data_IF_067219864317
#
_entry.id   IF_067219864317
#
_cell.length_a   1.000
_cell.length_b   1.000
_cell.length_c   1.000
_cell.angle_alpha   90.00
_cell.angle_beta   90.00
_cell.angle_gamma   90.00
#
_symmetry.space_group_name_H-M   'P 1'
#
loop_
_entity.id
_entity.type
_entity.pdbx_description
1 polymer ?
#
# COMPACT_ATOMS: atom_id res chain seq x y z
N UNK A 1 43.87 -31.05 -11.13
CA UNK A 1 43.16 -30.48 -9.45
C UNK A 1 41.53 -29.74 -10.16
N UNK A 2 40.54 -29.88 -9.94
CA UNK A 2 39.06 -29.75 -10.13
C UNK A 2 39.20 -28.42 -9.57
N UNK A 3 39.35 -26.94 -10.20
CA UNK A 3 38.49 -26.09 -9.40
C UNK A 3 37.11 -25.68 -8.85
N UNK A 4 36.87 -25.39 -7.37
CA UNK A 4 36.10 -25.53 -7.09
C UNK A 4 35.08 -24.08 -7.68
N UNK A 5 33.93 -24.07 -8.28
CA UNK A 5 33.20 -22.77 -8.84
C UNK A 5 33.05 -21.99 -7.21
N UNK A 6 33.68 -20.45 -7.79
CA UNK A 6 33.45 -19.59 -6.63
C UNK A 6 31.99 -19.68 -6.01
N UNK A 7 32.18 -19.98 -4.79
CA UNK A 7 31.03 -19.44 -4.03
C UNK A 7 30.28 -18.04 -3.69
N UNK A 8 29.26 -18.26 -5.00
CA UNK A 8 28.26 -16.92 -5.34
C UNK A 8 27.78 -16.32 -4.22
N UNK A 9 28.26 -15.27 -3.66
CA UNK A 9 27.69 -14.83 -2.39
C UNK A 9 25.91 -14.49 -2.53
N UNK A 10 25.33 -14.68 -0.84
CA UNK A 10 23.79 -15.28 -1.42
C UNK A 10 22.84 -13.84 -1.97
N UNK A 11 22.51 -13.94 -2.83
CA UNK A 11 21.66 -12.62 -3.13
C UNK A 11 20.70 -12.01 -2.29
N UNK A 12 21.10 -10.75 -1.85
CA UNK A 12 20.37 -10.52 -0.92
C UNK A 12 18.77 -10.00 -0.80
N UNK A 13 18.23 -10.94 0.24
CA UNK A 13 16.51 -11.01 0.14
C UNK A 13 15.60 -9.59 -0.33
N UNK A 14 16.43 -8.46 -0.24
CA UNK A 14 15.68 -7.39 -0.31
C UNK A 14 16.04 -6.18 -2.05
N UNK A 15 16.42 -7.55 -2.86
CA UNK A 15 16.45 -7.05 -3.81
C UNK A 15 15.27 -8.32 -4.96
N UNK A 16 14.88 -7.50 -5.72
CA UNK A 16 13.39 -7.25 -7.01
C UNK A 16 14.02 -6.93 -8.06
N UNK A 17 13.64 -7.54 -9.03
CA UNK A 17 13.96 -6.99 -10.77
C UNK A 17 12.97 -5.82 -10.67
N UNK A 18 13.37 -4.69 -11.20
CA UNK A 18 12.22 -3.60 -11.63
C UNK A 18 10.92 -4.08 -12.04
N UNK A 19 10.96 -4.82 -12.92
CA UNK A 19 9.34 -5.78 -13.45
C UNK A 19 8.95 -5.92 -12.78
N UNK A 20 9.35 -7.16 -11.47
CA UNK A 20 8.63 -8.18 -10.96
C UNK A 20 8.06 -7.05 -9.81
N UNK A 21 8.93 -5.99 -9.55
CA UNK A 21 8.02 -4.97 -7.97
C UNK A 21 7.11 -4.04 -8.87
N UNK A 22 7.43 -3.60 -10.16
CA UNK A 22 6.22 -3.10 -10.63
C UNK A 22 4.96 -3.93 -10.93
N UNK A 23 5.10 -5.34 -11.21
CA UNK A 23 4.05 -5.47 -11.28
C UNK A 23 3.12 -6.43 -9.79
N UNK A 24 3.69 -6.22 -8.85
CA UNK A 24 3.25 -6.16 -7.53
C UNK A 24 2.63 -5.16 -7.16
N UNK A 25 3.44 -4.06 -7.36
CA UNK A 25 2.59 -2.79 -6.99
C UNK A 25 1.82 -2.34 -8.06
N UNK A 26 1.22 -2.62 -8.86
CA UNK A 26 0.02 -2.63 -10.19
C UNK A 26 -0.88 -3.52 -9.09
N UNK A 27 -0.42 -4.90 -8.86
CA UNK A 27 -1.22 -5.34 -8.34
C UNK A 27 -1.87 -5.40 -7.32
N UNK A 28 -1.19 -4.74 -6.11
CA UNK A 28 -1.09 -3.93 -4.77
C UNK A 28 -1.97 -2.58 -5.06
N UNK A 29 -2.25 -2.02 -6.10
CA UNK A 29 -2.98 -1.09 -6.29
C UNK A 29 -4.12 -1.38 -7.15
N UNK A 30 -4.52 -2.38 -7.74
CA UNK A 30 -5.64 -2.76 -7.70
C UNK A 30 -6.60 -3.43 -6.81
N UNK A 31 -5.82 -4.35 -6.05
CA UNK A 31 -6.59 -5.16 -4.76
C UNK A 31 -6.48 -4.11 -3.97
N UNK A 32 -5.98 -2.89 -3.42
CA UNK A 32 -6.35 -1.56 -2.95
C UNK A 32 -7.45 -1.25 -3.61
N UNK A 33 -7.36 -0.55 -4.64
CA UNK A 33 -8.72 -0.45 -5.04
C UNK A 33 -10.36 -1.21 -4.96
N UNK A 34 -10.06 -2.74 -5.43
CA UNK A 34 -11.08 -3.34 -5.13
C UNK A 34 -11.48 -3.37 -3.62
N UNK A 35 -11.23 -3.56 -2.72
CA UNK A 35 -11.29 -3.56 -0.90
C UNK A 35 -11.60 -1.79 -0.77
N UNK A 36 -11.20 -1.16 -1.62
CA UNK A 36 -11.85 0.34 -1.03
C UNK A 36 -13.30 0.82 -1.40
N UNK A 37 -13.28 0.18 -2.94
CA UNK A 37 -14.88 0.19 -3.38
C UNK A 37 -15.69 -0.89 -3.08
N UNK A 38 -15.26 -1.76 -2.46
CA UNK A 38 -16.40 -2.78 -2.04
C UNK A 38 -16.32 -3.01 -0.67
N UNK A 39 -15.34 -2.67 0.15
CA UNK A 39 -15.53 -2.62 1.80
C UNK A 39 -16.42 -1.39 1.99
N UNK A 40 -15.46 -0.12 1.79
CA UNK A 40 -15.56 0.98 2.30
C UNK A 40 -16.50 2.14 1.23
N UNK A 41 -17.88 1.31 1.55
CA UNK A 41 -19.39 1.72 0.48
C UNK A 41 -19.60 2.77 1.11
N UNK A 42 -18.78 3.76 1.37
CA UNK A 42 -19.02 5.14 2.05
C UNK A 42 -18.45 7.04 1.71
N UNK A 43 -19.11 7.81 1.32
CA UNK A 43 -18.45 8.74 0.49
C UNK A 43 -17.54 9.34 1.25
N UNK A 44 -17.45 9.14 2.63
CA UNK A 44 -15.82 9.72 2.86
C UNK A 44 -14.97 9.14 2.64
N UNK A 45 -15.40 7.40 2.35
CA UNK A 45 -14.19 6.83 2.19
C UNK A 45 -13.73 6.77 0.48
N UNK A 46 -15.15 6.72 -0.13
CA UNK A 46 -15.03 6.84 -1.37
C UNK A 46 -14.43 8.29 -2.07
N UNK A 47 -14.27 9.83 -1.56
CA UNK A 47 -13.67 10.54 -1.56
C UNK A 47 -12.43 10.75 -1.53
N UNK A 48 -11.69 10.20 -0.15
CA UNK A 48 -10.52 9.74 -0.13
C UNK A 48 -9.54 9.11 -0.62
N UNK A 49 -10.59 7.59 -0.84
CA UNK A 49 -9.91 6.98 -2.22
C UNK A 49 -9.35 7.53 -3.80
N UNK A 50 -10.65 7.98 -4.22
CA UNK A 50 -10.34 8.30 -5.11
C UNK A 50 -9.68 9.86 -5.46
N UNK A 51 -9.81 10.70 -4.61
CA UNK A 51 -9.17 12.29 -5.00
C UNK A 51 -7.96 12.08 -4.00
N UNK A 52 -7.26 10.80 -3.20
CA UNK A 52 -6.47 11.66 -2.52
C UNK A 52 -4.65 9.87 -2.40
N UNK A 53 -5.56 8.91 -2.16
CA UNK A 53 -4.99 7.45 -2.37
C UNK A 53 -4.90 7.18 -3.74
N UNK A 54 -5.45 7.44 -4.45
CA UNK A 54 -5.54 6.62 -6.32
C UNK A 54 -4.66 7.20 -6.95
N UNK A 55 -4.51 9.08 -7.26
CA UNK A 55 -3.64 9.65 -7.53
C UNK A 55 -2.61 9.43 -7.25
N UNK A 56 -2.00 9.41 -5.92
CA UNK A 56 -0.40 9.19 -5.33
C UNK A 56 0.00 7.42 -5.87
N UNK A 57 -0.99 7.03 -5.69
CA UNK A 57 -0.79 5.17 -6.05
C UNK A 57 -0.26 5.61 -7.80
N UNK A 58 -1.17 6.17 -8.36
CA UNK A 58 -0.96 6.35 -9.83
C UNK A 58 0.40 7.03 -10.14
N UNK A 59 0.60 8.12 -9.25
CA UNK A 59 1.97 8.84 -9.57
C UNK A 59 2.99 7.69 -9.34
N UNK A 60 3.36 6.82 -8.57
CA UNK A 60 4.33 5.85 -8.26
C UNK A 60 3.96 4.87 -8.96
N UNK A 61 2.41 4.44 -9.46
CA UNK A 61 2.80 3.32 -10.82
C UNK A 61 3.42 4.04 -12.13
N UNK A 62 3.50 5.25 -12.59
CA UNK A 62 3.85 6.02 -13.48
C UNK A 62 5.38 6.10 -13.17
N UNK A 63 6.42 6.08 -12.12
CA UNK A 63 7.66 6.69 -11.68
C UNK A 63 7.76 5.15 -11.94
N UNK A 64 7.45 3.74 -11.44
CA UNK A 64 8.01 2.37 -11.54
C UNK A 64 7.77 2.17 -13.49
N UNK A 65 6.81 2.31 -13.92
CA UNK A 65 6.31 2.23 -15.46
C UNK A 65 7.55 2.97 -16.16
N UNK A 66 7.78 4.09 -15.83
CA UNK A 66 9.15 4.81 -16.65
C UNK A 66 10.33 4.39 -16.41
N UNK A 67 10.52 3.98 -14.64
CA UNK A 67 11.80 3.14 -14.43
C UNK A 67 11.75 2.00 -15.49
N UNK A 68 10.71 0.92 -15.74
CA UNK A 68 11.06 -0.29 -16.56
C UNK A 68 11.09 0.13 -18.13
N UNK A 69 10.79 0.88 -18.70
CA UNK A 69 11.36 1.48 -19.86
C UNK A 69 12.34 1.99 -19.82
N UNK A 70 12.95 2.51 -19.13
CA UNK A 70 14.49 2.83 -18.30
C UNK A 70 15.37 2.20 -19.02
N UNK A 71 14.93 0.78 -17.89
CA UNK A 71 15.77 -0.15 -17.65
C UNK A 71 16.21 -1.42 -17.97
N UNK A 72 17.20 -1.45 -18.38
CA UNK A 72 18.45 -2.57 -19.55
C UNK A 72 17.75 -3.73 -18.58
N UNK A 73 16.84 -4.79 -19.55
CA UNK A 73 16.41 -6.04 -18.61
C UNK A 73 17.50 -6.93 -18.01
N UNK A 74 17.22 -7.24 -16.64
CA UNK A 74 17.97 -7.76 -15.95
C UNK A 74 19.03 -6.68 -15.29
N UNK A 75 19.33 -5.90 -15.44
CA UNK A 75 20.58 -4.94 -14.65
C UNK A 75 19.69 -4.14 -13.31
N UNK A 76 18.56 -4.08 -13.93
CA UNK A 76 17.94 -2.89 -12.49
C UNK A 76 17.20 -3.77 -11.66
N UNK A 77 17.39 -3.32 -10.73
CA UNK A 77 16.53 -3.85 -9.31
C UNK A 77 16.15 -2.73 -8.35
N UNK A 78 14.92 -3.24 -7.74
CA UNK A 78 14.55 -2.33 -6.46
C UNK A 78 15.11 -3.09 -5.20
N UNK A 79 15.35 -2.21 -4.83
CA UNK A 79 16.12 -2.09 -3.07
C UNK A 79 14.52 -1.34 -2.27
N UNK A 80 13.96 -2.59 -1.61
CA UNK A 80 12.64 -1.99 -0.20
C UNK A 80 12.79 -2.59 0.76
N UNK A 81 12.65 -1.38 1.98
CA UNK A 81 12.23 -2.51 3.39
C UNK A 81 10.95 -3.72 3.29
N UNK A 82 11.09 -5.19 3.39
CA UNK A 82 9.71 -5.59 3.65
C UNK A 82 9.19 -5.47 4.62
N UNK A 83 9.97 -4.42 6.31
CA UNK A 83 9.10 -4.18 7.17
C UNK A 83 8.42 -2.86 7.21
N UNK A 84 8.95 -1.80 6.01
CA UNK A 84 7.78 -0.84 5.97
C UNK A 84 6.97 -1.24 4.96
N UNK A 85 7.00 -2.26 3.82
CA UNK A 85 5.64 -2.47 3.33
C UNK A 85 4.85 -3.31 4.23
N UNK A 86 5.27 -4.06 5.13
CA UNK A 86 4.44 -4.29 6.12
C UNK A 86 3.83 -3.06 6.90
N UNK A 87 3.97 -1.92 7.33
CA UNK A 87 3.57 -0.91 7.89
C UNK A 87 2.71 -0.37 6.79
N UNK A 88 2.45 -0.56 5.61
CA UNK A 88 1.72 0.39 5.09
C UNK A 88 0.70 -0.79 4.91
N UNK A 89 0.16 -2.13 5.07
CA UNK A 89 -0.96 -2.97 5.18
C UNK A 89 -1.35 -2.60 6.15
N UNK A 90 -0.38 -2.83 7.50
CA UNK A 90 -1.25 -2.44 8.62
C UNK A 90 -1.98 -1.07 8.84
N UNK A 91 -1.45 -0.05 8.09
CA UNK A 91 -1.93 1.36 8.24
C UNK A 91 -2.88 1.31 6.87
N UNK A 92 -3.42 0.84 5.84
CA UNK A 92 -4.39 0.85 5.13
C UNK A 92 -5.35 -0.15 6.09
N UNK A 93 -5.21 -1.30 6.59
CA UNK A 93 -5.89 -1.73 7.36
C UNK A 93 -6.89 -1.40 8.10
N UNK A 94 -5.96 -0.36 9.07
CA UNK A 94 -6.65 0.22 10.12
C UNK A 94 -7.48 1.34 9.31
N UNK A 95 -7.41 2.08 8.28
CA UNK A 95 -7.78 2.93 7.73
C UNK A 95 -9.11 2.48 7.09
N UNK A 96 -9.38 1.17 6.49
CA UNK A 96 -10.36 0.11 6.42
C UNK A 96 -11.34 -0.21 7.47
N UNK A 97 -10.81 -0.18 8.67
CA UNK A 97 -11.17 -0.13 9.92
C UNK A 97 -12.03 0.70 10.32
N UNK A 98 -11.05 2.08 9.91
CA UNK A 98 -11.69 3.17 11.24
C UNK A 98 -12.68 3.83 9.97
N UNK A 99 -13.11 3.87 8.62
CA UNK A 99 -13.97 3.76 7.54
C UNK A 99 -15.25 3.97 7.96
N UNK A 100 -15.80 5.49 8.21
CA UNK A 100 -17.50 5.11 8.39
C UNK A 100 -18.37 4.93 7.69
N UNK A 101 -18.86 3.69 7.95
CA UNK A 101 -19.71 3.30 6.93
C UNK A 101 -21.53 3.84 6.97
N UNK A 102 -20.76 5.33 6.15
CA UNK A 102 -22.25 6.24 5.39
C UNK A 102 -23.50 5.24 4.59
N UNK A 103 -24.43 4.19 4.92
CA UNK A 103 -25.26 3.63 4.21
C UNK A 103 -26.22 4.40 3.94
N UNK A 104 -25.78 5.28 2.73
CA UNK A 104 -26.56 5.92 1.55
C UNK A 104 -27.07 5.35 0.67
N UNK A 105 -27.26 4.39 0.57
CA UNK A 105 -28.10 3.53 -0.10
C UNK A 105 -28.40 2.05 -0.05
N UNK A 106 -28.58 1.56 1.25
CA UNK A 106 -29.43 0.45 1.46
C UNK A 106 -30.54 1.32 2.11
N UNK A 107 -31.91 0.85 1.29
CA UNK A 107 -32.97 0.51 1.97
C UNK A 107 -33.21 -0.45 3.00
N UNK A 108 -32.34 -0.44 4.27
CA UNK A 108 -32.88 -1.13 5.02
C UNK A 108 -32.49 -0.47 6.84
N UNK A 109 -33.61 -0.26 7.40
CA UNK A 109 -33.56 -0.14 8.94
C UNK A 109 -32.29 -0.50 9.63
N UNK A 110 -31.86 -0.06 10.57
CA UNK A 110 -31.18 -0.38 11.77
C UNK A 110 -29.72 -1.16 11.86
N UNK A 111 -29.29 -1.47 10.67
CA UNK A 111 -27.96 -2.46 11.23
C UNK A 111 -26.53 -2.37 10.30
N UNK A 112 -26.51 -0.33 9.80
CA UNK A 112 -25.16 0.03 9.38
C UNK A 112 -24.21 0.07 10.59
N UNK A 113 -24.01 -0.72 11.46
CA UNK A 113 -22.87 -0.55 12.13
C UNK A 113 -21.61 -0.74 11.68
N UNK A 114 -21.10 -0.28 11.64
CA UNK A 114 -19.20 0.26 11.67
C UNK A 114 -18.82 -0.81 11.97
N UNK A 115 -17.77 -1.95 12.18
CA UNK A 115 -17.43 -3.04 12.88
C UNK A 115 -16.98 -2.62 14.43
N UNK A 116 -16.20 -1.48 14.41
CA UNK A 116 -15.87 -0.85 15.78
C UNK A 116 -17.31 -0.27 17.17
N UNK A 117 -18.50 0.17 15.73
CA UNK A 117 -20.00 -0.05 16.49
C UNK A 117 -20.74 -1.26 17.23
N UNK A 118 -20.60 -1.88 16.19
CA UNK A 118 -20.45 -3.33 16.57
C UNK A 118 -19.65 -4.28 18.14
N UNK A 119 -18.68 -3.77 18.32
CA UNK A 119 -17.76 -4.39 18.71
C UNK A 119 -17.54 -3.29 20.24
N UNK A 120 -18.43 -2.16 20.10
CA UNK A 120 -18.49 -0.96 21.12
C UNK A 120 -19.68 -0.79 21.46
N UNK A 121 -21.15 -1.32 20.74
CA UNK A 121 -22.07 -0.98 21.58
C UNK A 121 -22.91 -1.37 22.90
N UNK A 122 -22.12 -1.58 23.72
CA UNK A 122 -22.55 -1.78 24.95
C UNK A 122 -21.54 -1.42 26.23
N UNK A 123 -20.45 -0.70 25.77
CA UNK A 123 -19.03 -0.25 26.72
C UNK A 123 -18.70 1.22 26.77
N UNK A 124 -19.41 2.01 25.87
CA UNK A 124 -19.14 3.58 25.76
C UNK A 124 -20.26 4.65 25.63
N UNK A 125 -19.87 5.87 26.37
CA UNK A 125 -20.71 7.05 26.86
C UNK A 125 -20.42 8.09 25.73
N UNK A 126 -19.29 7.36 24.65
CA UNK A 126 -19.06 8.52 23.76
C UNK A 126 -19.76 7.81 22.18
N UNK A 127 -20.32 8.92 21.94
CA UNK A 127 -20.62 8.28 20.23
C UNK A 127 -19.65 7.88 19.50
N UNK A 128 -20.25 6.65 18.88
CA UNK A 128 -18.86 6.02 17.90
C UNK A 128 -18.53 6.61 16.66
N UNK A 129 -19.77 7.64 16.08
CA UNK A 129 -19.74 8.25 15.02
C UNK A 129 -18.43 9.24 15.27
N UNK A 130 -18.18 9.91 16.20
CA UNK A 130 -17.27 11.25 16.55
C UNK A 130 -15.95 10.72 16.81
N UNK A 131 -15.60 9.50 17.10
CA UNK A 131 -14.15 8.93 17.55
C UNK A 131 -14.44 8.63 15.43
N UNK A 132 -14.98 7.85 14.79
CA UNK A 132 -14.72 7.47 13.51
C UNK A 132 -14.60 9.25 12.47
N UNK A 133 -15.21 10.06 12.95
CA UNK A 133 -14.83 11.11 11.97
C UNK A 133 -13.28 11.63 12.63
N UNK A 134 -13.24 11.52 13.25
CA UNK A 134 -12.04 12.25 13.76
C UNK A 134 -10.17 11.18 13.57
N UNK A 135 -10.82 9.65 13.91
CA UNK A 135 -10.30 8.71 14.07
C UNK A 135 -9.77 8.49 11.70
N UNK A 136 -10.36 8.87 11.49
CA UNK A 136 -10.48 8.81 9.84
C UNK A 136 -9.56 9.77 9.27
N UNK A 137 -9.53 10.73 9.63
CA UNK A 137 -8.25 11.74 8.55
C UNK A 137 -6.75 11.80 9.55
N UNK A 138 -7.17 11.30 10.34
CA UNK A 138 -5.83 10.97 11.15
C UNK A 138 -4.78 9.45 10.67
N UNK A 139 -6.03 8.21 10.29
CA UNK A 139 -5.56 7.57 10.19
C UNK A 139 -5.18 7.26 8.24
N UNK A 140 -5.87 8.12 7.67
CA UNK A 140 -5.48 8.80 6.30
C UNK A 140 -3.97 9.42 6.21
N UNK A 141 -3.73 10.45 7.02
CA UNK A 141 -2.91 11.33 7.16
C UNK A 141 -1.57 10.01 7.50
N UNK A 142 -1.37 9.49 8.37
CA UNK A 142 -0.73 8.38 8.66
C UNK A 142 -0.36 7.20 7.87
N UNK A 143 -1.40 6.61 6.82
CA UNK A 143 -1.13 5.91 5.95
C UNK A 143 -0.28 6.64 4.40
N UNK A 144 -0.70 7.96 4.44
CA UNK A 144 -0.03 8.98 3.11
C UNK A 144 1.39 9.24 3.92
N UNK A 145 1.80 9.42 5.31
CA UNK A 145 3.36 9.93 5.66
C UNK A 145 4.12 8.44 5.36
N UNK A 146 3.46 7.56 6.00
CA UNK A 146 3.61 6.01 5.41
C UNK A 146 4.54 5.76 4.18
N UNK A 147 3.19 5.79 3.26
CA UNK A 147 3.51 5.51 1.62
C UNK A 147 4.57 6.61 1.56
N UNK A 148 4.02 7.61 1.70
CA UNK A 148 5.88 8.63 0.89
C UNK A 148 7.05 8.07 1.57
N UNK A 149 7.06 7.64 2.78
CA UNK A 149 8.51 7.49 3.45
C UNK A 149 8.83 6.15 2.98
N UNK A 150 7.63 5.18 2.91
CA UNK A 150 8.50 3.89 1.87
C UNK A 150 8.98 4.66 0.63
N UNK A 151 8.21 4.92 -0.20
CA UNK A 151 8.74 5.25 -1.75
C UNK A 151 10.13 6.32 -1.46
N UNK A 152 10.32 7.13 -0.60
CA UNK A 152 11.57 7.60 -0.43
C UNK A 152 13.11 6.78 -0.12
N UNK A 153 12.51 5.55 0.80
CA UNK A 153 13.62 4.71 1.12
C UNK A 153 13.87 3.21 0.29
N UNK A 154 12.90 3.64 -0.60
CA UNK A 154 13.04 2.38 -1.94
C UNK A 154 13.93 3.27 -3.09
N UNK A 155 14.63 2.29 -3.34
CA UNK A 155 15.64 2.76 -4.56
C UNK A 155 16.23 2.14 -5.61
N UNK A 156 16.29 2.34 -7.01
CA UNK A 156 16.57 2.13 -7.77
C UNK A 156 17.76 1.69 -8.27
N UNK A 157 18.32 0.30 -8.44
CA UNK A 157 19.73 0.07 -8.00
C UNK A 157 20.45 -0.50 -9.96
N UNK A 158 21.19 0.10 -10.53
CA UNK A 158 21.95 -0.59 -11.58
C UNK A 158 23.12 -1.66 -11.41
N UNK A 159 22.88 -2.76 -11.76
CA UNK A 159 24.02 -3.80 -11.46
C UNK A 159 25.15 -3.00 -12.35
N UNK A 160 26.33 -3.03 -11.91
CA UNK A 160 27.28 -2.76 -12.46
C UNK A 160 27.90 -3.69 -13.65
N UNK A 161 28.17 -2.98 -14.76
CA UNK A 161 28.92 -4.27 -15.81
C UNK A 161 29.72 -5.03 -15.24
N UNK A 162 29.91 -6.48 -15.49
CA UNK A 162 31.09 -7.24 -15.02
C UNK A 162 32.47 -6.79 -16.00
N UNK A 163 33.65 -6.28 -15.55
CA UNK A 163 34.23 -6.33 -16.52
C UNK A 163 34.67 -7.50 -17.37
N UNK A 164 35.13 -7.25 -18.87
CA UNK A 164 35.47 -8.19 -19.85
C UNK A 164 36.77 -8.29 -19.54
N UNK A 165 37.38 -9.05 -18.52
CA UNK A 165 38.82 -9.78 -18.83
C UNK A 165 38.75 -9.94 -20.35
#
# INVERSE_FOLDING_TARGET
>A
MKSHPPNTPPIPRDRISIYNFTALWVLYVLLSAIVHLILGNTHPNYVGYVFVIFPIHLIFSLVFFLGCLSAAPRRTFVHYSPAQLGQIFIAQGLLLFLTPATCVNTKQGDRCNALIQTLTSNTSTIPVDRILEVAFPVALILYLLITVWFFKNTHIKRAKPRPTI
#
